data_IF_953963060634
#
_entry.id   IF_953963060634
#
_cell.length_a   1.000
_cell.length_b   1.000
_cell.length_c   1.000
_cell.angle_alpha   90.00
_cell.angle_beta   90.00
_cell.angle_gamma   90.00
#
_symmetry.space_group_name_H-M   'P 1'
#
loop_
_entity.id
_entity.type
_entity.pdbx_description
1 polymer ?
#
# COMPACT_ATOMS: atom_id res chain seq x y z
N UNK A 1 -8.82 2.32 -17.35
CA UNK A 1 -8.37 1.41 -16.59
C UNK A 1 -9.61 0.38 -16.36
N UNK A 2 -9.41 -1.04 -16.33
CA UNK A 2 -10.89 -2.21 -15.85
C UNK A 2 -10.20 -3.12 -15.18
N UNK A 3 -9.48 -2.41 -14.01
CA UNK A 3 -8.95 -3.44 -12.90
C UNK A 3 -9.13 -4.54 -11.88
N UNK A 4 -8.53 -6.18 -12.65
CA UNK A 4 -9.74 -7.50 -11.90
C UNK A 4 -9.48 -6.84 -10.18
N UNK A 5 -8.42 -6.03 -9.71
CA UNK A 5 -7.90 -6.04 -8.14
C UNK A 5 -7.74 -4.25 -8.14
N UNK A 6 -7.87 -3.81 -7.18
CA UNK A 6 -7.86 -2.30 -6.87
C UNK A 6 -6.89 -2.06 -5.11
N UNK A 7 -5.80 -2.06 -4.74
CA UNK A 7 -4.73 -1.67 -3.79
C UNK A 7 -4.83 -0.02 -3.28
N UNK A 8 -5.24 0.26 -2.19
CA UNK A 8 -4.25 1.21 -1.65
C UNK A 8 -3.28 1.19 -0.53
N UNK A 9 -1.70 1.32 -0.60
CA UNK A 9 -0.96 1.24 -0.01
C UNK A 9 -1.32 2.31 1.47
N UNK A 10 -2.24 2.79 1.57
CA UNK A 10 -1.90 4.26 2.79
C UNK A 10 -2.28 5.16 2.22
N UNK A 11 -2.62 6.56 3.27
CA UNK A 11 -3.22 7.57 3.60
C UNK A 11 -3.93 7.85 2.01
N UNK A 12 -5.17 7.36 2.19
CA UNK A 12 -6.38 7.62 1.44
C UNK A 12 -6.27 8.93 1.94
N UNK A 13 -6.56 9.20 2.92
CA UNK A 13 -7.20 10.18 4.25
C UNK A 13 -6.06 10.83 4.32
N UNK A 14 -5.85 12.09 4.18
CA UNK A 14 -5.01 13.33 5.16
C UNK A 14 -5.77 14.36 5.43
N UNK A 15 -5.40 14.59 6.97
CA UNK A 15 -6.50 16.09 7.72
C UNK A 15 -7.61 15.52 8.45
N UNK A 16 -8.44 16.70 8.22
CA UNK A 16 -9.73 16.80 8.35
C UNK A 16 -10.94 15.83 7.29
N UNK A 17 -11.45 14.49 8.39
CA UNK A 17 -12.11 13.45 7.49
C UNK A 17 -13.80 14.38 7.39
N UNK A 18 -14.03 15.37 6.93
CA UNK A 18 -15.22 16.18 7.22
C UNK A 18 -15.04 16.31 5.46
N UNK A 19 -16.47 15.93 5.18
CA UNK A 19 -16.61 15.86 3.53
C UNK A 19 -16.05 14.63 2.68
N UNK A 20 -16.07 13.90 3.26
CA UNK A 20 -15.49 12.58 2.47
C UNK A 20 -16.49 11.24 1.84
N UNK A 21 -17.84 11.74 2.31
CA UNK A 21 -19.05 10.91 1.79
C UNK A 21 -18.69 10.64 0.22
N UNK A 22 -18.74 11.78 -0.63
CA UNK A 22 -18.63 12.12 -1.87
C UNK A 22 -17.77 11.07 -2.75
N UNK A 23 -16.27 11.06 -1.90
CA UNK A 23 -15.35 10.53 -2.09
C UNK A 23 -15.17 8.56 -2.15
N UNK A 24 -16.22 8.41 -1.00
CA UNK A 24 -16.19 6.76 -0.46
C UNK A 24 -17.10 6.06 -1.61
N UNK A 25 -18.41 6.78 -2.06
CA UNK A 25 -18.83 6.36 -3.62
C UNK A 25 -17.94 6.45 -4.37
N UNK A 26 -17.62 7.56 -5.02
CA UNK A 26 -16.77 7.56 -6.28
C UNK A 26 -15.56 6.19 -6.24
N UNK A 27 -15.03 5.60 -4.79
CA UNK A 27 -14.47 4.56 -4.65
C UNK A 27 -15.02 3.27 -5.08
N UNK A 28 -16.42 3.69 -4.48
CA UNK A 28 -17.15 2.52 -4.71
C UNK A 28 -17.92 2.03 -5.95
N UNK A 29 -17.55 3.28 -6.73
CA UNK A 29 -18.38 2.31 -8.42
C UNK A 29 -17.02 1.64 -9.10
N UNK A 30 -15.66 1.91 -8.51
CA UNK A 30 -14.89 1.16 -9.09
C UNK A 30 -15.30 -0.15 -9.17
N UNK A 31 -15.18 -0.85 -10.37
CA UNK A 31 -15.58 -2.59 -10.34
C UNK A 31 -13.64 -3.18 -10.29
N UNK A 32 -13.86 -3.98 -9.16
CA UNK A 32 -12.75 -4.59 -9.15
C UNK A 32 -13.09 -6.10 -8.38
N UNK A 33 -13.38 -6.89 -9.45
CA UNK A 33 -13.95 -8.60 -9.04
C UNK A 33 -12.96 -9.25 -8.40
N UNK A 34 -11.89 -9.37 -8.07
CA UNK A 34 -10.68 -9.70 -7.07
C UNK A 34 -10.94 -8.99 -6.25
N UNK A 35 -11.13 -8.06 -5.65
CA UNK A 35 -11.68 -6.80 -4.62
C UNK A 35 -11.19 -5.61 -4.50
N UNK A 36 -11.15 -4.46 -3.59
CA UNK A 36 -10.36 -3.92 -3.49
C UNK A 36 -9.70 -3.93 -1.28
N UNK A 37 -8.28 -3.38 -1.24
CA UNK A 37 -7.67 -3.89 -0.37
C UNK A 37 -6.70 -3.11 -0.37
N UNK A 38 -6.83 -1.97 1.30
CA UNK A 38 -6.47 -1.27 1.69
C UNK A 38 -5.17 -1.36 2.98
N UNK A 39 -3.74 -1.22 3.31
CA UNK A 39 -3.35 -0.91 4.55
C UNK A 39 -3.47 1.00 4.57
N UNK A 40 -3.65 0.45 5.75
CA UNK A 40 -3.37 2.16 6.53
C UNK A 40 -1.99 2.68 6.57
N UNK A 41 -2.21 3.86 6.41
CA UNK A 41 -0.79 4.91 6.50
C UNK A 41 -0.57 5.31 7.83
N UNK A 42 -0.06 6.38 7.99
CA UNK A 42 0.79 6.93 8.95
C UNK A 42 -0.58 8.33 9.17
N UNK A 43 -0.94 8.61 7.86
CA UNK A 43 -1.53 9.90 7.97
C UNK A 43 -3.53 9.31 8.59
N UNK A 44 -3.78 8.27 8.44
CA UNK A 44 -5.02 7.98 8.76
C UNK A 44 -4.86 7.59 10.30
N UNK A 45 -3.75 7.99 11.21
CA UNK A 45 -3.12 7.59 12.30
C UNK A 45 -3.80 9.32 13.03
N UNK A 46 -2.99 10.12 12.46
CA UNK A 46 -2.85 11.84 12.42
C UNK A 46 -4.34 11.98 12.24
N UNK A 47 -5.23 11.60 11.39
CA UNK A 47 -6.81 12.37 11.02
C UNK A 47 -7.48 11.88 11.82
N UNK A 48 -7.37 10.92 12.78
CA UNK A 48 -8.49 9.81 13.84
C UNK A 48 -8.99 8.72 12.87
N UNK A 49 -7.80 7.44 13.45
CA UNK A 49 -8.02 6.14 13.24
C UNK A 49 -9.45 5.29 12.31
N UNK A 50 -10.36 5.39 13.40
CA UNK A 50 -11.34 4.81 13.59
C UNK A 50 -12.62 5.30 12.71
N UNK A 51 -12.66 6.64 12.10
CA UNK A 51 -12.95 7.02 11.03
C UNK A 51 -12.33 7.27 9.94
N UNK A 52 -11.04 7.56 9.82
CA UNK A 52 -10.41 7.19 8.69
C UNK A 52 -10.78 5.51 8.15
N UNK A 53 -10.45 3.99 9.02
CA UNK A 53 -10.82 3.03 8.67
C UNK A 53 -12.56 2.94 8.58
N UNK A 54 -13.36 3.15 8.97
CA UNK A 54 -14.97 4.01 8.40
C UNK A 54 -14.55 3.71 6.74
N UNK A 55 -13.84 5.48 6.70
CA UNK A 55 -14.39 5.78 4.80
C UNK A 55 -13.76 5.06 4.41
N UNK A 56 -12.60 3.86 5.04
CA UNK A 56 -11.83 3.49 4.04
C UNK A 56 -12.64 1.99 3.82
N UNK A 57 -13.91 1.47 4.52
CA UNK A 57 -14.79 0.79 4.52
C UNK A 57 -15.86 0.77 3.30
N UNK A 58 -16.42 1.74 3.79
CA UNK A 58 -17.61 2.59 2.88
C UNK A 58 -16.84 2.94 1.88
N UNK A 59 -15.71 3.13 1.36
CA UNK A 59 -14.97 3.21 0.16
C UNK A 59 -15.46 1.77 -0.65
N UNK A 60 -15.23 0.57 0.23
CA UNK A 60 -15.49 -1.07 -0.44
C UNK A 60 -14.06 -1.40 -0.23
N UNK A 61 -13.01 -0.97 0.48
CA UNK A 61 -11.80 -1.23 0.67
C UNK A 61 -11.72 -2.29 2.01
N UNK A 62 -11.39 -3.83 1.57
CA UNK A 62 -10.29 -4.66 2.69
C UNK A 62 -9.43 -3.96 3.52
N UNK A 63 -9.97 -3.99 4.36
CA UNK A 63 -8.46 -3.45 5.32
C UNK A 63 -7.33 -4.22 5.86
N UNK A 64 -6.59 -4.57 5.48
CA UNK A 64 -5.36 -5.14 5.56
C UNK A 64 -4.39 -4.78 6.78
N UNK A 65 -4.61 -5.23 7.95
CA UNK A 65 -3.99 -4.93 9.30
C UNK A 65 -3.02 -6.26 9.85
N UNK A 66 -1.91 -6.75 9.52
CA UNK A 66 -1.42 -7.73 9.80
C UNK A 66 -2.24 -8.91 9.57
N UNK A 67 -2.65 -9.10 8.25
CA UNK A 67 -3.60 -9.98 7.94
C UNK A 67 -3.12 -10.07 6.56
N UNK A 68 -3.75 -11.47 6.02
CA UNK A 68 -3.70 -11.77 4.88
C UNK A 68 -5.19 -13.03 4.15
N UNK A 69 -4.94 -12.40 2.84
CA UNK A 69 -5.77 -12.71 2.26
C UNK A 69 -6.05 -13.84 1.20
N UNK A 70 -6.38 -15.23 0.49
CA UNK A 70 -5.98 -15.84 -0.52
C UNK A 70 -7.21 -15.75 -1.04
N UNK A 71 -6.91 -15.48 -2.50
CA UNK A 71 -8.27 -15.26 -3.49
C UNK A 71 -7.98 -16.91 -4.12
N UNK A 72 -8.65 -17.52 -4.43
CA UNK A 72 -7.85 -19.16 -4.50
C UNK A 72 -8.12 -19.29 -5.93
N UNK A 73 -6.42 -19.82 -6.31
CA UNK A 73 -5.69 -20.16 -7.74
C UNK A 73 -5.97 -18.66 -8.19
N UNK A 74 -5.73 -17.79 -7.97
CA UNK A 74 -6.01 -16.29 -8.68
C UNK A 74 -4.85 -15.75 -7.44
N UNK A 75 -4.00 -15.58 -6.52
CA UNK A 75 -3.18 -14.29 -5.97
C UNK A 75 -3.75 -14.39 -4.18
N UNK A 76 -2.50 -14.13 -3.52
CA UNK A 76 -2.38 -14.23 -2.68
C UNK A 76 -2.07 -12.67 -1.86
N UNK A 77 -2.58 -11.86 -1.02
CA UNK A 77 -2.43 -10.53 -0.32
C UNK A 77 -2.27 -10.64 1.07
N UNK A 78 -1.21 -9.78 1.06
CA UNK A 78 -1.06 -9.88 2.69
C UNK A 78 -1.12 -8.12 3.22
N UNK A 79 -1.12 -7.96 3.93
CA UNK A 79 -0.53 -6.63 4.28
C UNK A 79 -0.16 -6.20 6.16
N UNK A 80 0.72 -5.63 5.93
CA UNK A 80 1.01 -5.13 7.13
C UNK A 80 0.89 -3.85 7.80
N UNK A 81 1.14 -3.73 9.15
CA UNK A 81 0.63 -2.46 9.63
C UNK A 81 1.88 -1.86 9.53
N UNK A 82 2.01 -0.03 9.86
CA UNK A 82 2.07 0.88 9.71
C UNK A 82 2.98 0.94 11.25
N UNK A 83 4.28 0.95 11.54
CA UNK A 83 4.69 1.22 12.83
C UNK A 83 4.29 2.61 13.66
N UNK A 84 3.70 3.82 12.47
CA UNK A 84 3.30 4.80 13.50
C UNK A 84 1.89 4.21 14.36
N UNK A 85 1.27 3.05 13.90
CA UNK A 85 0.14 2.86 15.21
C UNK A 85 0.86 2.20 16.51
N UNK A 86 2.08 1.97 16.84
CA UNK A 86 2.80 1.84 18.26
C UNK A 86 2.52 3.30 18.76
N UNK A 87 2.44 4.33 18.56
CA UNK A 87 2.50 5.74 19.12
C UNK A 87 0.85 6.41 19.47
N UNK A 88 0.04 5.39 18.83
CA UNK A 88 -1.37 5.53 19.10
C UNK A 88 -1.97 3.82 19.89
N UNK A 89 -1.10 3.40 20.10
CA UNK A 89 -1.39 1.83 20.76
C UNK A 89 -2.39 1.12 20.13
N UNK A 90 -2.02 1.16 18.54
CA UNK A 90 -3.12 0.87 18.03
C UNK A 90 -2.50 -0.31 16.88
N UNK A 91 -1.27 -0.68 17.13
CA UNK A 91 -0.62 -1.31 16.23
C UNK A 91 -0.20 -2.48 16.25
N UNK A 92 -0.50 -3.64 15.78
CA UNK A 92 -0.46 -4.97 15.97
C UNK A 92 0.79 -5.57 15.49
N UNK A 93 1.42 -6.21 16.77
CA UNK A 93 2.66 -6.54 16.60
C UNK A 93 2.98 -8.15 16.23
N UNK A 94 2.72 -8.39 14.71
CA UNK A 94 2.46 -9.57 13.91
C UNK A 94 3.43 -9.47 12.89
N UNK A 95 4.33 -10.29 13.04
CA UNK A 95 5.58 -9.84 12.07
C UNK A 95 5.38 -10.27 11.19
N UNK A 96 5.74 -9.90 9.63
CA UNK A 96 5.61 -10.01 8.63
C UNK A 96 5.61 -11.42 7.83
N UNK A 97 6.79 -12.04 8.42
CA UNK A 97 6.97 -13.23 7.73
C UNK A 97 6.15 -14.61 8.84
N UNK A 98 5.35 -14.12 9.79
CA UNK A 98 4.29 -14.98 10.46
C UNK A 98 3.42 -14.51 9.55
N UNK A 99 2.83 -13.50 9.02
CA UNK A 99 2.02 -13.27 7.59
C UNK A 99 1.93 -14.19 6.94
N UNK A 100 3.29 -14.20 6.34
CA UNK A 100 3.64 -14.40 4.92
C UNK A 100 3.31 -16.51 5.05
N UNK A 101 3.81 -16.46 5.75
CA UNK A 101 4.25 -18.31 6.19
C UNK A 101 2.45 -18.70 6.21
N UNK A 102 1.39 -17.89 6.11
CA UNK A 102 0.47 -18.88 6.31
C UNK A 102 -0.44 -18.62 4.88
N UNK A 103 0.45 -18.13 4.01
CA UNK A 103 -0.02 -18.18 2.49
C UNK A 103 0.69 -19.82 1.63
N UNK A 104 0.09 -20.05 0.31
CA UNK A 104 0.27 -20.89 -0.51
C UNK A 104 1.33 -20.18 -1.09
N UNK A 105 2.65 -20.94 -1.11
CA UNK A 105 3.76 -20.64 -1.70
C UNK A 105 3.84 -20.93 -3.21
N UNK A 106 2.40 -21.70 -3.49
CA UNK A 106 2.38 -21.53 -4.76
C UNK A 106 1.70 -20.52 -5.89
N UNK A 107 1.36 -19.68 -4.94
CA UNK A 107 0.52 -18.64 -5.58
C UNK A 107 1.41 -17.62 -5.32
N UNK A 108 1.09 -16.31 -6.54
CA UNK A 108 1.75 -15.16 -6.68
C UNK A 108 1.00 -14.07 -5.64
N UNK A 109 2.39 -14.09 -4.96
CA UNK A 109 2.00 -13.21 -3.22
C UNK A 109 2.40 -11.86 -3.13
N UNK A 110 0.84 -10.92 -3.14
CA UNK A 110 1.62 -9.44 -3.14
C UNK A 110 1.36 -8.78 -1.77
N UNK A 111 2.27 -8.46 -1.38
CA UNK A 111 2.55 -7.55 -0.53
C UNK A 111 2.32 -5.90 -0.14
N UNK A 112 1.57 -5.83 0.62
CA UNK A 112 1.34 -3.96 0.68
C UNK A 112 1.49 -3.57 2.10
N UNK A 113 2.30 -3.05 1.71
CA UNK A 113 3.02 -1.66 3.13
C UNK A 113 2.88 -0.22 2.35
N UNK A 114 3.06 0.41 3.99
CA UNK A 114 2.49 1.56 3.66
C UNK A 114 4.27 2.20 3.16
N UNK A 115 4.97 2.10 4.35
CA UNK A 115 6.47 2.27 3.85
C UNK A 115 7.10 1.54 3.45
N UNK A 116 7.87 1.97 2.15
CA UNK A 116 8.69 1.00 1.57
C UNK A 116 10.39 0.57 2.45
N UNK A 117 10.47 -0.20 3.18
CA UNK A 117 10.85 -0.54 3.85
C UNK A 117 10.99 -2.31 4.05
N UNK A 118 12.02 -2.57 3.48
CA UNK A 118 11.79 -4.38 3.11
C UNK A 118 12.72 -5.03 4.12
N UNK A 119 11.90 -6.15 5.24
CA UNK A 119 12.40 -7.11 5.90
C UNK A 119 12.99 -7.99 5.56
N UNK A 120 13.93 -8.68 5.10
CA UNK A 120 15.12 -9.19 5.02
C UNK A 120 14.96 -10.25 5.13
N UNK A 121 14.15 -10.63 6.52
CA UNK A 121 13.60 -11.93 6.98
C UNK A 121 12.58 -12.85 5.68
N UNK A 122 11.73 -11.83 5.21
CA UNK A 122 10.54 -11.92 4.48
C UNK A 122 11.23 -12.23 2.85
N UNK A 123 11.77 -11.84 2.66
CA UNK A 123 12.96 -11.54 1.20
C UNK A 123 12.80 -13.22 0.69
N UNK A 124 12.00 -13.62 -0.68
CA UNK A 124 11.36 -14.50 -1.27
C UNK A 124 10.34 -14.90 -0.51
N UNK A 125 9.70 -14.63 0.51
CA UNK A 125 8.22 -15.54 0.69
C UNK A 125 7.40 -14.47 0.21
N UNK A 126 7.14 -13.04 -0.66
CA UNK A 126 6.62 -12.82 -1.36
C UNK A 126 7.23 -12.03 -3.02
N UNK A 127 6.32 -11.83 -3.75
CA UNK A 127 6.95 -11.92 -5.20
C UNK A 127 6.85 -9.91 -5.54
N UNK A 128 5.71 -9.56 -5.00
CA UNK A 128 5.83 -8.23 -4.96
C UNK A 128 5.38 -7.06 -3.81
N UNK A 129 6.18 -6.36 -3.26
CA UNK A 129 5.90 -5.29 -2.59
C UNK A 129 5.48 -4.26 -3.25
N UNK A 130 4.29 -3.83 -3.36
CA UNK A 130 3.63 -2.17 -2.98
C UNK A 130 3.77 -1.20 -1.55
N UNK A 131 3.68 -0.08 -2.05
CA UNK A 131 4.65 0.74 -1.42
C UNK A 131 4.48 2.85 -1.43
N UNK A 132 4.54 3.33 -0.27
CA UNK A 132 4.27 4.74 -1.04
C UNK A 132 5.01 5.30 -0.12
N UNK A 133 4.10 6.68 0.77
CA UNK A 133 4.82 7.38 1.78
C UNK A 133 5.83 8.16 1.63
N UNK A 134 6.66 8.00 0.55
CA UNK A 134 7.50 8.75 0.37
C UNK A 134 7.29 10.42 -0.68
N UNK A 135 5.92 10.14 -1.36
CA UNK A 135 5.50 10.74 -2.60
C UNK A 135 7.02 11.39 -3.40
N UNK A 136 8.17 11.03 -3.52
CA UNK A 136 9.31 11.00 -4.11
C UNK A 136 9.95 12.02 -3.73
N UNK A 137 9.62 12.75 -2.32
CA UNK A 137 9.84 13.86 -1.56
C UNK A 137 9.03 15.20 -1.97
N UNK A 138 7.98 14.94 -2.68
CA UNK A 138 7.24 16.23 -3.16
C UNK A 138 7.12 17.18 -3.77
N UNK A 139 8.35 17.95 -3.54
CA UNK A 139 8.96 19.13 -3.80
C UNK A 139 10.58 19.34 -3.97
N UNK A 140 11.01 19.01 -5.28
CA UNK A 140 12.12 18.98 -5.12
C UNK A 140 13.25 20.50 -4.82
N UNK A 141 14.10 20.25 -4.32
CA UNK A 141 14.62 18.85 -3.89
C UNK A 141 14.92 18.47 -2.63
N UNK A 142 13.56 18.05 -2.00
CA UNK A 142 13.39 17.37 -1.06
C UNK A 142 13.41 16.03 -0.94
N UNK A 143 13.11 15.31 -2.36
CA UNK A 143 14.03 13.76 -2.73
C UNK A 143 14.87 13.87 -2.12
N UNK A 144 16.08 14.30 -2.58
CA UNK A 144 17.50 14.01 -1.80
C UNK A 144 17.33 13.50 -0.66
N UNK A 145 16.82 14.64 0.60
CA UNK A 145 16.23 14.27 2.51
C UNK A 145 15.86 12.90 2.36
N UNK A 146 14.87 12.72 2.09
CA UNK A 146 13.54 11.88 1.42
C UNK A 146 14.81 10.33 1.36
N UNK A 147 15.50 10.69 0.64
CA UNK A 147 16.27 9.48 -0.06
C UNK A 147 17.05 8.78 1.13
N UNK A 148 18.02 9.95 2.39
CA UNK A 148 18.89 9.27 3.09
C UNK A 148 18.01 8.52 4.37
N UNK A 149 16.23 8.59 4.12
CA UNK A 149 15.82 8.02 5.50
C UNK A 149 15.36 6.54 4.52
N UNK A 150 14.75 6.94 3.01
CA UNK A 150 14.36 5.65 2.32
C UNK A 150 15.22 5.60 1.00
N UNK A 151 16.18 4.46 0.84
CA UNK A 151 17.00 4.72 -0.28
C UNK A 151 16.09 4.22 -1.34
N UNK A 152 15.08 3.59 -1.17
CA UNK A 152 13.90 3.12 -2.54
C UNK A 152 12.42 4.37 -2.48
N UNK A 153 12.59 5.84 -3.13
CA UNK A 153 11.80 6.64 -2.96
C UNK A 153 10.86 6.40 -3.97
N UNK A 154 10.89 6.19 -5.08
CA UNK A 154 9.76 5.97 -6.11
C UNK A 154 10.53 4.84 -7.43
N UNK A 155 9.88 4.19 -7.88
CA UNK A 155 9.73 3.49 -8.96
C UNK A 155 9.88 1.72 -8.71
N UNK A 156 10.23 0.95 -9.18
CA UNK A 156 10.76 -0.16 -9.41
C UNK A 156 11.74 -1.17 -9.03
N UNK A 157 12.36 -1.74 -7.91
CA UNK A 157 13.09 -2.46 -7.35
C UNK A 157 13.03 -3.74 -7.43
N UNK A 158 14.26 -4.78 -7.89
CA UNK A 158 14.41 -6.18 -7.76
C UNK A 158 14.76 -6.43 -6.42
N UNK A 159 14.71 -7.14 -5.88
CA UNK A 159 15.21 -6.95 -4.51
C UNK A 159 15.87 -8.96 -4.61
N UNK A 160 16.17 -9.80 -3.16
CA UNK A 160 16.58 -10.92 -3.11
C UNK A 160 16.11 -11.88 -3.22
N UNK A 161 15.82 -12.97 -3.60
CA UNK A 161 14.74 -14.35 -3.71
C UNK A 161 13.75 -14.19 -4.19
N UNK A 162 13.71 -13.51 -5.57
CA UNK A 162 12.86 -13.11 -6.62
C UNK A 162 11.48 -12.24 -5.88
N UNK A 163 11.93 -11.71 -5.44
CA UNK A 163 11.25 -10.56 -4.21
C UNK A 163 11.46 -9.02 -5.18
N UNK A 164 10.31 -8.30 -5.17
CA UNK A 164 10.34 -7.12 -5.95
C UNK A 164 9.64 -6.20 -5.37
N UNK A 165 10.06 -4.62 -5.31
CA UNK A 165 9.43 -3.68 -4.64
C UNK A 165 8.94 -2.56 -5.99
N UNK A 166 8.06 -2.28 -5.61
CA UNK A 166 7.29 -1.16 -6.29
C UNK A 166 6.91 0.11 -5.29
N UNK A 167 7.45 1.54 -5.31
CA UNK A 167 7.21 2.30 -4.46
C UNK A 167 6.18 3.63 -5.51
N UNK A 168 5.25 3.91 -5.23
CA UNK A 168 4.32 5.19 -5.82
C UNK A 168 5.10 6.31 -5.21
N UNK A 169 4.37 7.34 -5.94
CA UNK A 169 4.59 8.60 -5.92
C UNK A 169 3.37 8.92 -5.34
N UNK A 170 2.42 8.29 -5.15
CA UNK A 170 0.88 8.85 -4.67
C UNK A 170 0.55 9.52 -5.30
N UNK A 171 -0.94 10.07 -5.43
CA UNK A 171 -1.98 10.80 -6.31
C UNK A 171 -1.82 12.37 -5.76
N UNK A 172 -2.29 12.06 -4.29
CA UNK A 172 -2.39 13.57 -3.60
C UNK A 172 -0.73 13.98 -2.94
N UNK A 173 -1.12 14.64 -2.41
CA UNK A 173 0.03 16.06 -1.28
C UNK A 173 -0.23 15.39 0.23
N UNK A 174 0.89 15.97 1.11
CA UNK A 174 1.21 15.99 2.47
C UNK A 174 1.48 17.02 2.81
N UNK A 175 1.02 18.12 3.69
CA UNK A 175 1.03 18.89 4.18
C UNK A 175 0.45 20.46 2.65
N UNK A 176 1.68 20.99 2.56
CA UNK A 176 0.97 21.86 1.37
C UNK A 176 0.53 21.08 0.17
N UNK A 177 -0.22 21.79 -0.22
CA UNK A 177 -1.02 20.95 -1.92
C UNK A 177 -0.16 21.52 -2.73
N UNK A 178 1.05 21.41 -2.90
CA UNK A 178 2.13 21.86 -4.14
C UNK A 178 2.84 20.15 -4.56
N UNK A 179 3.16 20.08 -6.04
CA UNK A 179 4.22 19.18 -6.22
C UNK A 179 4.59 19.70 -7.10
N UNK A 180 6.54 19.48 -7.06
CA UNK A 180 7.33 20.05 -7.75
C UNK A 180 8.79 19.13 -8.28
N UNK A 181 8.88 18.85 -9.41
CA UNK A 181 9.68 17.75 -10.12
C UNK A 181 9.36 16.55 -9.15
N UNK A 182 8.16 16.12 -9.28
CA UNK A 182 7.49 15.00 -8.19
C UNK A 182 6.53 15.06 -8.28
N UNK A 183 5.76 14.83 -10.10
CA UNK A 183 4.55 14.04 -10.77
C UNK A 183 3.87 13.37 -9.66
N UNK A 184 2.36 13.23 -9.45
CA UNK A 184 1.46 12.34 -8.88
C UNK A 184 1.49 11.23 -9.82
N UNK A 185 1.26 10.28 -9.13
CA UNK A 185 0.75 8.87 -10.00
C UNK A 185 -0.09 7.63 -9.35
N UNK A 186 -1.07 7.22 -10.70
CA UNK A 186 -1.72 5.96 -10.28
C UNK A 186 -1.19 4.80 -11.36
N UNK A 187 -0.82 3.87 -10.21
CA UNK A 187 -0.05 2.93 -11.12
C UNK A 187 -0.89 1.71 -11.46
N UNK A 188 -0.84 0.98 -13.06
CA UNK A 188 -1.80 -0.22 -13.06
C UNK A 188 -0.07 -0.66 -13.38
N UNK A 189 -0.39 -2.05 -13.14
CA UNK A 189 0.35 -3.28 -13.56
C UNK A 189 -0.10 -4.65 -13.43
N UNK A 190 -0.08 -4.81 -14.39
CA UNK A 190 -0.22 -6.46 -15.23
C UNK A 190 0.40 -7.51 -14.91
N UNK A 191 -0.13 -8.30 -13.93
CA UNK A 191 0.65 -9.50 -13.27
C UNK A 191 0.16 -10.53 -14.55
N UNK A 192 1.61 -10.94 -15.63
CA UNK A 192 1.48 -11.64 -16.54
C UNK A 192 2.37 -13.44 -15.76
N UNK A 193 1.91 -14.45 -16.02
CA UNK A 193 2.16 -15.64 -16.01
C UNK A 193 3.51 -16.04 -17.13
N UNK A 194 4.51 -16.01 -16.79
CA UNK A 194 5.45 -16.45 -17.78
C UNK A 194 5.19 -18.31 -18.14
N UNK A 195 5.26 -18.31 -19.51
CA UNK A 195 4.80 -19.66 -20.26
C UNK A 195 3.52 -20.31 -20.17
N UNK A 196 2.35 -19.64 -20.21
CA UNK A 196 1.12 -20.20 -20.36
C UNK A 196 0.77 -20.02 -21.89
N UNK A 197 0.29 -21.04 -22.20
CA UNK A 197 -0.61 -20.74 -23.50
C UNK A 197 -1.77 -20.51 -23.46
#
# INVERSE_FOLDING_TARGET
ADPDLLVSTGDLVDGQIDGLHGLAELFGEIKAPYGKFAVPGNHEYYAGFDKAMEFIRDAGFTILKGVAVNIPRTINIAGVDDPEGMRFGLYKDIRENEILSTLDPNQFTLLLKHRPIIDKVSLGMFDLQLSGHTHNGQIFPFNLIVQIFFPNISGYFPLKGNSHLYVSRGTGTWGPPIRFLSPPEVTVIDLVREGGD
#
